data_IF_209738933689
#
_entry.id   IF_209738933689
#
_cell.length_a   1.000
_cell.length_b   1.000
_cell.length_c   1.000
_cell.angle_alpha   90.00
_cell.angle_beta   90.00
_cell.angle_gamma   90.00
#
_symmetry.space_group_name_H-M   'P 1'
#
loop_
_entity.id
_entity.type
_entity.pdbx_description
1 polymer ?
#
# COMPACT_ATOMS: atom_id res chain seq x y z
N UNK A 1 -7.67 -9.59 28.69
CA UNK A 1 -6.39 -9.70 27.99
C UNK A 1 -7.00 -8.64 26.65
N UNK A 2 -6.93 -8.23 26.46
CA UNK A 2 -6.80 -7.33 25.08
C UNK A 2 -5.86 -6.76 24.47
N UNK A 3 -4.83 -7.25 24.17
CA UNK A 3 -3.60 -6.52 23.96
C UNK A 3 -3.96 -5.03 22.89
N UNK A 4 -3.76 -4.18 23.28
CA UNK A 4 -3.59 -2.98 22.04
C UNK A 4 -2.55 -2.72 20.88
N UNK A 5 -2.97 -2.95 20.35
CA UNK A 5 -1.97 -2.46 19.04
C UNK A 5 -1.89 -0.76 18.62
N UNK A 6 -1.14 -0.52 19.12
CA UNK A 6 -0.34 0.95 18.86
C UNK A 6 0.17 0.91 17.85
N UNK A 7 0.33 1.85 16.70
CA UNK A 7 1.24 2.66 16.09
C UNK A 7 0.19 3.52 15.21
N UNK A 8 0.84 4.98 15.99
CA UNK A 8 -0.30 6.33 14.76
C UNK A 8 0.39 6.30 13.86
N UNK A 9 -0.10 7.18 12.87
CA UNK A 9 0.18 8.68 12.33
C UNK A 9 -0.52 9.27 12.21
N UNK A 10 -0.83 10.35 13.25
CA UNK A 10 -1.67 11.59 13.60
C UNK A 10 -0.72 12.08 12.81
N UNK A 11 -1.22 13.03 11.23
CA UNK A 11 -1.54 14.26 10.84
C UNK A 11 -1.49 14.80 9.47
N UNK A 12 -2.44 14.98 9.07
CA UNK A 12 -2.97 16.61 8.52
C UNK A 12 -3.85 16.88 7.75
N UNK A 13 -5.09 18.07 9.05
CA UNK A 13 -6.13 18.03 8.45
C UNK A 13 -6.12 18.67 6.43
N UNK A 14 -6.29 18.43 5.75
CA UNK A 14 -6.99 19.15 4.48
C UNK A 14 -8.67 18.79 4.27
N UNK A 15 -9.29 19.94 4.08
CA UNK A 15 -10.85 19.85 4.07
C UNK A 15 -11.24 18.98 3.18
N UNK A 16 -10.30 18.47 1.97
CA UNK A 16 -11.30 17.61 0.70
C UNK A 16 -10.46 15.62 1.26
N UNK A 17 -9.90 15.33 2.43
CA UNK A 17 -9.19 14.20 2.58
C UNK A 17 -10.15 13.49 3.69
N UNK A 18 -11.45 13.73 4.00
CA UNK A 18 -12.29 13.31 4.84
C UNK A 18 -12.82 12.51 3.92
N UNK A 19 -13.21 12.75 3.15
CA UNK A 19 -14.17 12.23 2.14
C UNK A 19 -12.85 10.56 0.97
N UNK A 20 -11.65 11.03 1.13
CA UNK A 20 -11.11 10.00 0.26
C UNK A 20 -10.26 8.87 1.68
N UNK A 21 -10.61 9.49 3.21
CA UNK A 21 -10.58 8.68 4.13
C UNK A 21 -11.44 7.71 4.39
N UNK A 22 -12.43 8.68 4.41
CA UNK A 22 -14.15 7.12 4.34
C UNK A 22 -14.30 6.47 3.32
N UNK A 23 -13.83 6.81 2.21
CA UNK A 23 -13.52 6.16 0.75
C UNK A 23 -12.93 4.74 1.27
N UNK A 24 -11.63 5.43 1.81
CA UNK A 24 -10.48 4.10 2.02
C UNK A 24 -11.03 3.13 3.03
N UNK A 25 -11.99 3.59 4.55
CA UNK A 25 -12.39 3.15 5.30
C UNK A 25 -13.76 1.99 4.46
N UNK A 26 -14.48 2.60 3.89
CA UNK A 26 -15.26 1.61 2.87
C UNK A 26 -14.52 0.57 1.93
N UNK A 27 -13.39 0.73 1.31
CA UNK A 27 -12.96 0.09 0.80
C UNK A 27 -12.47 -1.17 1.40
N UNK A 28 -11.80 -0.90 2.34
CA UNK A 28 -10.87 -1.87 3.74
C UNK A 28 -12.29 -2.88 4.35
N UNK A 29 -13.62 -2.11 4.77
CA UNK A 29 -14.49 -2.99 5.20
C UNK A 29 -15.00 -3.84 3.83
N UNK A 30 -14.77 -3.71 2.83
CA UNK A 30 -15.53 -4.47 1.38
C UNK A 30 -14.62 -5.50 0.63
N UNK A 31 -12.71 -5.00 1.72
CA UNK A 31 -11.59 -5.84 1.40
C UNK A 31 -11.92 -7.34 2.68
N UNK A 32 -12.20 -6.76 4.10
CA UNK A 32 -12.17 -8.06 4.80
C UNK A 32 -13.73 -8.82 4.29
N UNK A 33 -14.84 -7.95 4.17
CA UNK A 33 -15.91 -9.54 3.27
C UNK A 33 -15.57 -9.70 2.29
N UNK A 34 -13.98 -9.47 1.79
CA UNK A 34 -13.58 -10.72 0.08
C UNK A 34 -13.79 -9.93 -1.06
N UNK A 35 -14.99 -8.68 -0.95
CA UNK A 35 -15.30 -8.19 -1.78
C UNK A 35 -14.06 -7.29 -2.59
N UNK A 36 -13.42 -7.76 -3.55
CA UNK A 36 -11.93 -7.14 -4.32
C UNK A 36 -12.69 -6.04 -5.08
N UNK A 37 -13.44 -6.44 -6.11
CA UNK A 37 -14.04 -5.77 -7.08
C UNK A 37 -14.87 -4.76 -6.37
N UNK A 38 -15.49 -4.11 -5.65
CA UNK A 38 -16.46 -3.38 -4.82
C UNK A 38 -15.11 -2.06 -3.59
N UNK A 39 -14.12 -2.80 -3.35
CA UNK A 39 -12.90 -2.61 -2.83
C UNK A 39 -11.60 -1.94 -3.93
N UNK A 40 -11.35 -1.98 -4.84
CA UNK A 40 -10.81 -1.35 -6.06
C UNK A 40 -11.85 -0.45 -6.47
N UNK A 41 -13.18 -0.74 -6.53
CA UNK A 41 -13.76 0.88 -6.90
C UNK A 41 -13.93 2.33 -6.18
N UNK A 42 -14.37 1.67 -4.93
CA UNK A 42 -13.86 2.61 -3.72
C UNK A 42 -12.28 3.25 -3.35
N UNK A 43 -11.56 2.32 -3.76
CA UNK A 43 -9.72 2.85 -3.55
C UNK A 43 -9.76 3.98 -4.85
N UNK A 44 -10.30 3.46 -6.39
CA UNK A 44 -10.49 4.16 -7.09
C UNK A 44 -10.84 5.85 -6.93
N UNK A 45 -12.21 5.87 -6.54
CA UNK A 45 -12.96 6.73 -6.05
C UNK A 45 -12.09 7.65 -5.22
N UNK A 46 -11.54 7.05 -3.96
CA UNK A 46 -10.32 7.99 -3.21
C UNK A 46 -9.08 8.13 -3.76
N UNK A 47 -8.83 7.26 -4.85
CA UNK A 47 -7.49 8.03 -5.38
C UNK A 47 -7.96 9.32 -6.75
N UNK A 48 -9.21 9.42 -6.93
CA UNK A 48 -9.43 10.53 -7.63
C UNK A 48 -9.91 12.18 -7.44
N UNK A 49 -10.27 11.70 -5.64
CA UNK A 49 -10.42 12.98 -4.69
C UNK A 49 -8.84 12.96 -4.07
N UNK A 50 -7.95 12.06 -4.09
CA UNK A 50 -6.40 12.46 -3.50
C UNK A 50 -5.64 11.25 -4.03
N UNK A 51 -5.04 11.67 -5.37
CA UNK A 51 -3.99 10.90 -6.16
C UNK A 51 -2.93 10.91 -5.47
N UNK A 52 -2.56 11.64 -4.40
CA UNK A 52 -1.36 11.96 -4.10
C UNK A 52 -0.70 10.98 -2.66
N UNK A 53 -1.60 10.43 -2.33
CA UNK A 53 -1.74 9.48 -1.39
C UNK A 53 -1.08 7.61 -2.14
N UNK A 54 0.17 7.73 -1.45
CA UNK A 54 0.71 6.14 -1.86
C UNK A 54 -0.07 4.55 -1.20
N UNK A 55 -0.95 5.30 0.15
CA UNK A 55 -1.13 4.27 0.69
C UNK A 55 -2.62 3.50 -0.15
N UNK A 56 -3.27 4.52 -0.74
CA UNK A 56 -4.55 4.65 -1.06
C UNK A 56 -3.90 3.42 -2.41
N UNK A 57 -3.14 3.69 -3.52
CA UNK A 57 -2.48 2.93 -4.32
C UNK A 57 -2.16 1.27 -4.25
N UNK A 58 -1.31 1.45 -3.09
CA UNK A 58 -0.96 0.13 -1.94
C UNK A 58 -1.57 -0.60 -1.61
N UNK A 59 -3.26 -0.49 -1.59
CA UNK A 59 -4.27 -1.33 -0.81
C UNK A 59 -4.42 -1.43 -2.23
N UNK A 60 -5.14 -0.46 -3.39
CA UNK A 60 -6.05 -0.92 -4.19
C UNK A 60 -4.92 -2.30 -5.26
N UNK A 61 -3.29 -2.36 -5.04
CA UNK A 61 -2.46 -3.15 -5.25
C UNK A 61 -3.37 -4.52 -4.94
N UNK A 62 -3.24 -4.77 -3.76
CA UNK A 62 -3.41 -5.77 -3.03
C UNK A 62 -4.59 -6.52 -3.12
N UNK A 63 -5.77 -5.20 -3.29
CA UNK A 63 -7.32 -5.90 -4.02
C UNK A 63 -7.03 -6.80 -5.44
N UNK A 64 -6.07 -5.79 -6.53
CA UNK A 64 -5.66 -6.93 -7.18
C UNK A 64 -5.24 -8.11 -7.69
N UNK A 65 -3.76 -8.04 -6.33
CA UNK A 65 -3.41 -9.26 -5.73
C UNK A 65 -4.54 -10.44 -5.42
N UNK A 66 -5.69 -9.92 -5.08
CA UNK A 66 -6.33 -10.67 -4.96
C UNK A 66 -7.53 -11.80 -5.72
N UNK A 67 -7.63 -10.62 -6.41
CA UNK A 67 -8.55 -10.57 -8.39
C UNK A 67 -7.13 -11.18 -8.91
N UNK A 68 -6.34 -11.87 -9.14
CA UNK A 68 -5.18 -12.14 -9.74
C UNK A 68 -4.87 -11.21 -10.95
N UNK A 69 -5.19 -10.25 -10.55
CA UNK A 69 -5.01 -9.29 -11.84
C UNK A 69 -3.49 -8.19 -11.48
N UNK A 70 -2.44 -8.88 -11.28
CA UNK A 70 -1.00 -8.70 -10.96
C UNK A 70 -0.31 -8.06 -11.91
N UNK A 71 -0.93 -7.82 -13.31
CA UNK A 71 -0.25 -6.52 -14.11
C UNK A 71 -0.86 -5.03 -13.47
N UNK A 72 -1.94 -4.85 -12.91
CA UNK A 72 -2.50 -3.71 -12.68
C UNK A 72 -2.05 -3.93 -11.37
N UNK A 73 -1.93 -4.73 -10.27
CA UNK A 73 -1.16 -5.09 -9.09
C UNK A 73 0.36 -3.93 -8.61
N UNK A 74 1.30 -4.40 -9.95
CA UNK A 74 2.27 -4.16 -10.26
C UNK A 74 1.97 -2.46 -10.83
N UNK A 75 1.45 -1.94 -11.04
CA UNK A 75 1.24 -0.96 -11.83
C UNK A 75 1.54 -0.13 -10.42
N UNK A 76 0.02 -0.32 -9.60
CA UNK A 76 -0.23 0.22 -8.69
C UNK A 76 1.06 0.76 -7.71
N UNK A 77 1.20 -0.79 -7.72
CA UNK A 77 2.24 -0.57 -6.60
C UNK A 77 3.34 0.02 -6.56
N UNK A 78 4.00 0.53 -7.94
CA UNK A 78 5.13 1.32 -8.71
C UNK A 78 4.58 2.45 -8.43
N UNK A 79 3.37 2.85 -8.53
CA UNK A 79 3.28 4.54 -8.35
C UNK A 79 2.71 4.41 -6.62
N UNK A 80 2.82 3.98 -6.47
CA UNK A 80 3.01 4.13 -4.55
C UNK A 80 4.19 4.33 -4.29
N UNK A 81 5.25 3.91 -4.63
CA UNK A 81 6.87 3.60 -4.34
C UNK A 81 7.34 5.35 -5.15
N UNK A 82 6.24 5.51 -6.41
CA UNK A 82 6.73 6.54 -6.51
C UNK A 82 6.57 8.14 -5.92
N UNK A 83 5.29 7.97 -5.79
CA UNK A 83 5.08 9.50 -4.69
C UNK A 83 5.81 8.55 -3.00
N UNK A 84 5.81 7.55 -2.40
CA UNK A 84 6.72 7.60 -1.47
C UNK A 84 7.33 6.72 -1.85
N UNK A 85 8.97 6.51 -1.53
CA UNK A 85 10.08 5.81 -2.31
C UNK A 85 10.65 5.23 -1.10
N UNK A 86 9.78 5.71 0.57
CA UNK A 86 10.31 5.33 1.70
C UNK A 86 9.30 4.02 2.39
N UNK A 87 8.40 4.16 1.10
CA UNK A 87 7.32 3.43 1.47
C UNK A 87 7.53 1.69 1.68
N UNK A 88 7.81 1.11 2.67
CA UNK A 88 8.51 -0.06 2.54
C UNK A 88 6.83 -1.44 2.46
N UNK A 89 5.58 -1.25 2.80
CA UNK A 89 4.70 -1.58 2.59
C UNK A 89 4.23 -1.62 0.95
N UNK A 90 4.43 -0.44 0.35
CA UNK A 90 4.68 -0.54 -1.33
C UNK A 90 5.86 -1.24 -2.33
N UNK A 91 6.83 -1.37 -1.36
CA UNK A 91 7.78 -2.67 -1.88
C UNK A 91 7.33 -4.25 -1.46
N UNK A 92 6.74 -4.39 -0.33
CA UNK A 92 6.26 -5.53 -0.41
C UNK A 92 5.12 -5.98 -1.30
N UNK A 93 4.00 -4.83 -1.73
CA UNK A 93 3.22 -5.31 -2.50
C UNK A 93 3.52 -5.15 -4.25
N UNK A 94 5.11 -4.69 -4.55
CA UNK A 94 5.12 -4.95 -5.71
C UNK A 94 5.66 -6.53 -5.71
N UNK A 95 6.75 -6.44 -4.94
CA UNK A 95 7.48 -7.89 -4.70
C UNK A 95 6.76 -9.12 -4.90
N UNK A 96 5.50 -8.92 -4.02
CA UNK A 96 4.56 -9.93 -4.14
C UNK A 96 3.84 -10.25 -5.44
N UNK A 97 3.69 -8.85 -6.04
CA UNK A 97 3.29 -8.94 -7.67
C UNK A 97 4.49 -9.15 -8.87
N UNK A 98 5.23 -9.15 -8.87
CA UNK A 98 6.03 -9.50 -9.39
C UNK A 98 6.61 -11.20 -9.20
N UNK A 99 6.71 -11.52 -7.66
CA UNK A 99 6.77 -13.25 -7.87
C UNK A 99 4.99 -13.96 -8.35
N UNK A 100 4.65 -13.32 -8.22
CA UNK A 100 3.06 -13.28 -8.52
C UNK A 100 2.76 -13.79 -10.77
N UNK A 101 3.64 -12.77 -10.83
CA UNK A 101 4.41 -12.65 -12.38
C UNK A 101 5.42 -13.76 -12.86
N UNK A 102 5.99 -14.49 -11.99
CA UNK A 102 7.31 -15.09 -12.03
C UNK A 102 8.82 -14.12 -12.02
N UNK A 103 8.80 -13.03 -11.82
CA UNK A 103 9.66 -12.08 -11.93
C UNK A 103 10.44 -12.27 -10.57
N UNK A 104 10.79 -13.54 -10.27
CA UNK A 104 11.71 -13.39 -8.79
C UNK A 104 12.80 -12.49 -8.83
N UNK A 105 13.97 -12.36 -9.90
CA UNK A 105 14.90 -11.52 -9.64
C UNK A 105 14.65 -9.80 -9.31
N UNK A 106 13.53 -9.00 -9.83
CA UNK A 106 12.92 -8.29 -9.47
C UNK A 106 12.31 -8.01 -8.17
N UNK A 107 11.69 -9.13 -7.51
CA UNK A 107 10.83 -9.38 -6.21
C UNK A 107 12.16 -9.20 -5.42
N UNK A 108 12.96 -9.72 -5.55
CA UNK A 108 14.70 -10.36 -4.31
C UNK A 108 15.37 -8.63 -4.22
N UNK A 109 14.86 -8.12 -5.04
CA UNK A 109 15.85 -6.85 -5.16
C UNK A 109 15.09 -5.73 -4.32
N UNK A 110 14.03 -6.05 -4.58
CA UNK A 110 12.71 -5.00 -3.85
C UNK A 110 12.99 -5.45 -2.25
N UNK A 111 12.75 -6.70 -2.18
CA UNK A 111 12.92 -7.39 -0.77
C UNK A 111 14.62 -6.78 0.07
N UNK A 112 15.65 -6.92 -0.79
CA UNK A 112 16.93 -6.46 -0.01
C UNK A 112 16.76 -4.49 -0.02
N UNK A 113 15.98 -4.14 -1.20
CA UNK A 113 16.03 -2.75 -0.27
C UNK A 113 15.24 -2.45 0.68
N UNK A 114 14.01 -2.99 1.00
CA UNK A 114 13.10 -2.89 2.24
C UNK A 114 14.65 -3.12 3.41
N UNK A 115 15.28 -4.28 2.86
CA UNK A 115 16.27 -4.58 4.23
C UNK A 115 17.07 -3.73 4.94
N UNK A 116 17.95 -2.80 3.48
CA UNK A 116 18.55 -1.51 3.50
C UNK A 116 17.97 -0.76 4.30
N UNK A 117 16.58 -0.35 4.04
CA UNK A 117 15.85 0.53 4.16
C UNK A 117 15.65 0.86 6.15
N UNK A 118 15.16 -0.52 6.52
CA UNK A 118 14.80 -0.93 7.67
C UNK A 118 16.38 -0.99 8.49
N UNK A 119 17.44 -1.14 8.02
CA UNK A 119 18.74 -1.30 8.68
C UNK A 119 19.17 -0.10 8.72
N UNK A 120 19.07 0.79 7.68
CA UNK A 120 18.87 2.53 7.55
C UNK A 120 18.93 3.58 9.16
N UNK A 121 17.34 2.78 9.11
CA UNK A 121 16.36 3.76 10.20
C UNK A 121 17.25 3.21 11.12
N UNK A 122 17.38 2.00 12.22
CA UNK A 122 18.34 1.70 13.32
C UNK A 122 19.55 2.06 13.39
N UNK A 123 20.61 2.65 12.08
CA UNK A 123 21.74 2.74 12.31
C UNK A 123 21.71 4.43 12.36
N UNK A 124 20.60 5.04 12.55
CA UNK A 124 20.97 6.52 12.76
C UNK A 124 20.11 7.12 13.77
N UNK A 125 19.18 6.45 14.68
CA UNK A 125 18.60 6.49 15.97
C UNK A 125 19.21 6.14 17.14
N UNK A 126 20.53 5.70 16.86
CA UNK A 126 21.62 5.11 18.02
C UNK A 126 23.02 5.99 18.38
N UNK A 127 22.62 7.14 17.83
CA UNK A 127 23.54 8.49 18.49
C UNK A 127 22.44 9.30 19.18
#
# INVERSE_FOLDING_TARGET
>A
MAYGSDYGSEKKMAEGGNDAELLKEKANKYFKEKDYENAIKYYSEALEVNPTNAVYYSNRSLAYLRTECYGYALADATKALEIDKNYIKGYYRRATSNMALGKFKAALKDYETVRNISCFTFSICTH
#
